data_IF_519496079478
#
_entry.id   IF_519496079478
#
_cell.length_a   1.000
_cell.length_b   1.000
_cell.length_c   1.000
_cell.angle_alpha   90.00
_cell.angle_beta   90.00
_cell.angle_gamma   90.00
#
_symmetry.space_group_name_H-M   'P 1'
#
loop_
_entity.id
_entity.type
_entity.pdbx_description
1 polymer ?
#
# COMPACT_ATOMS: atom_id res chain seq x y z
N UNK A 1 19.57 74.41 -7.62
CA UNK A 1 19.76 74.19 -6.01
C UNK A 1 19.17 73.27 -6.11
N UNK A 2 19.09 71.72 -5.93
CA UNK A 2 20.03 71.22 -4.98
C UNK A 2 19.00 70.75 -4.09
N UNK A 3 19.33 69.50 -3.81
CA UNK A 3 19.16 68.40 -3.86
C UNK A 3 18.05 67.37 -3.66
N UNK A 4 18.19 66.28 -5.22
CA UNK A 4 17.50 64.76 -4.32
C UNK A 4 18.00 64.28 -3.58
N UNK A 5 17.74 64.15 -2.75
CA UNK A 5 17.99 62.95 -1.41
C UNK A 5 18.45 61.48 -2.32
N UNK A 6 19.19 61.34 -2.25
CA UNK A 6 20.08 60.49 -2.84
C UNK A 6 19.79 59.11 -2.04
N UNK A 7 19.15 58.15 -2.99
CA UNK A 7 18.97 57.01 -2.43
C UNK A 7 20.36 56.57 -2.27
N UNK A 8 21.38 56.36 -1.63
CA UNK A 8 22.42 55.92 -1.93
C UNK A 8 22.31 54.03 -2.01
N UNK A 9 22.13 53.90 -3.17
CA UNK A 9 21.94 52.12 -3.22
C UNK A 9 23.71 51.75 -3.05
N UNK A 10 23.84 51.16 -1.87
CA UNK A 10 24.96 50.01 -1.90
C UNK A 10 24.69 49.38 -2.84
N UNK A 11 25.34 49.54 -4.21
CA UNK A 11 25.93 48.55 -5.15
C UNK A 11 27.19 47.94 -4.60
N UNK A 12 26.93 46.85 -4.19
CA UNK A 12 27.82 45.73 -3.71
C UNK A 12 28.00 44.91 -5.12
N UNK A 13 29.21 45.68 -5.53
CA UNK A 13 30.10 44.70 -6.71
C UNK A 13 30.28 43.58 -6.09
N UNK A 14 30.06 42.90 -6.87
CA UNK A 14 30.43 41.45 -6.73
C UNK A 14 32.18 41.47 -6.28
N UNK A 15 31.99 40.98 -4.99
CA UNK A 15 33.27 40.32 -3.73
C UNK A 15 33.46 38.82 -4.78
N UNK A 16 34.64 38.59 -5.12
CA UNK A 16 34.97 36.97 -5.74
C UNK A 16 34.63 36.73 -4.76
N UNK A 17 34.27 35.09 -4.53
CA UNK A 17 33.67 34.69 -3.81
C UNK A 17 35.03 33.91 -2.99
N UNK A 18 34.93 33.51 -1.49
CA UNK A 18 36.71 33.76 -0.95
C UNK A 18 37.37 32.36 -1.44
N UNK A 19 38.55 32.30 -2.19
CA UNK A 19 39.04 30.85 -2.52
C UNK A 19 38.70 30.27 -1.63
N UNK A 20 37.97 28.82 -1.76
CA UNK A 20 37.89 27.37 -1.64
C UNK A 20 39.20 26.95 -0.50
N UNK A 21 39.85 27.03 -0.04
CA UNK A 21 40.77 26.39 0.42
C UNK A 21 41.05 24.88 -0.40
N UNK A 22 41.66 24.60 -1.42
CA UNK A 22 42.36 23.53 -2.26
C UNK A 22 42.20 22.40 -1.51
N UNK A 23 40.58 22.11 -1.75
CA UNK A 23 40.45 20.77 -1.47
C UNK A 23 42.01 19.49 -1.32
N UNK A 24 42.54 19.39 -0.50
CA UNK A 24 43.62 18.84 -0.74
C UNK A 24 42.71 17.25 -0.25
N UNK A 25 43.29 16.12 -1.09
CA UNK A 25 42.31 14.85 -1.30
C UNK A 25 42.97 14.23 0.18
N UNK A 26 42.26 14.46 1.48
CA UNK A 26 41.88 14.21 2.66
C UNK A 26 41.93 12.63 2.77
N UNK A 27 43.10 11.41 2.49
CA UNK A 27 42.26 10.15 2.95
C UNK A 27 40.82 9.74 2.69
N UNK A 28 40.86 9.59 1.42
CA UNK A 28 39.52 8.58 1.04
C UNK A 28 40.02 7.43 0.76
N UNK A 29 41.05 6.48 2.05
CA UNK A 29 40.88 5.84 2.78
C UNK A 29 40.52 5.30 3.72
N UNK A 30 39.11 4.11 3.69
CA UNK A 30 38.81 3.87 4.86
C UNK A 30 39.74 3.78 6.16
N UNK A 31 40.15 4.74 7.15
CA UNK A 31 41.16 4.61 8.30
C UNK A 31 39.60 4.51 9.39
N UNK A 32 39.70 2.64 9.42
CA UNK A 32 38.57 2.20 10.77
C UNK A 32 39.52 3.18 12.01
N UNK A 33 38.08 3.93 12.72
CA UNK A 33 38.35 4.70 14.15
C UNK A 33 38.91 3.39 14.56
N UNK A 34 39.81 3.88 15.47
CA UNK A 34 40.41 3.43 16.77
C UNK A 34 39.39 2.78 18.17
N UNK A 35 38.32 2.50 17.56
CA UNK A 35 37.03 2.29 18.45
C UNK A 35 35.21 1.33 17.54
N UNK A 36 35.76 0.94 16.24
CA UNK A 36 34.72 -0.28 16.21
C UNK A 36 35.26 -1.02 17.06
N UNK A 37 34.31 -1.59 18.31
CA UNK A 37 34.63 -2.95 18.62
C UNK A 37 34.59 -4.25 17.53
N UNK A 38 35.67 -4.65 16.88
CA UNK A 38 36.35 -5.41 16.80
C UNK A 38 35.76 -6.61 17.62
N UNK A 39 34.49 -7.29 17.33
CA UNK A 39 34.53 -8.59 17.91
C UNK A 39 35.64 -9.40 18.45
N UNK A 40 35.74 -9.30 19.10
CA UNK A 40 37.59 -10.06 19.85
C UNK A 40 36.87 -11.54 19.94
N UNK A 41 35.74 -12.14 18.97
CA UNK A 41 35.25 -13.86 19.23
C UNK A 41 36.69 -14.75 18.76
N UNK A 42 37.40 -14.19 19.70
CA UNK A 42 38.31 -15.78 20.25
C UNK A 42 39.48 -15.47 20.79
N UNK A 43 38.73 -14.84 22.45
CA UNK A 43 39.20 -15.32 23.54
C UNK A 43 38.60 -16.84 23.71
N UNK A 44 40.13 -17.47 23.67
CA UNK A 44 40.17 -19.20 24.20
C UNK A 44 39.33 -19.23 25.45
N UNK A 45 38.18 -19.72 25.22
CA UNK A 45 37.15 -20.58 26.18
C UNK A 45 36.13 -19.76 26.72
N UNK A 46 35.47 -18.91 25.87
CA UNK A 46 34.54 -18.53 25.58
C UNK A 46 33.38 -19.14 24.08
N UNK A 47 32.25 -19.68 24.06
CA UNK A 47 31.48 -20.23 23.46
C UNK A 47 30.35 -18.84 22.87
N UNK A 48 31.29 -18.69 21.56
CA UNK A 48 30.63 -17.07 21.10
C UNK A 48 29.72 -17.56 20.09
N UNK A 49 29.09 -19.03 20.36
CA UNK A 49 28.07 -19.57 18.99
C UNK A 49 27.11 -18.72 19.05
N UNK A 50 26.82 -17.68 18.42
CA UNK A 50 25.47 -17.44 18.35
C UNK A 50 24.57 -17.88 17.17
N UNK A 51 23.61 -18.38 18.09
CA UNK A 51 22.21 -19.29 17.17
C UNK A 51 21.92 -18.29 16.44
N UNK A 52 21.41 -18.47 15.24
CA UNK A 52 20.50 -17.24 14.40
C UNK A 52 19.50 -17.48 15.05
N UNK A 53 18.76 -16.56 15.22
CA UNK A 53 17.67 -16.00 16.00
C UNK A 53 16.59 -16.94 14.86
N UNK A 54 16.58 -17.34 14.18
CA UNK A 54 15.44 -18.29 13.07
C UNK A 54 15.41 -19.85 13.29
N UNK A 55 17.07 -20.35 13.69
CA UNK A 55 17.26 -21.44 14.35
C UNK A 55 17.31 -21.43 15.55
N UNK A 56 16.96 -20.52 16.64
CA UNK A 56 16.90 -20.79 18.08
C UNK A 56 15.07 -20.86 17.82
N UNK A 57 14.29 -20.17 17.36
CA UNK A 57 12.68 -20.59 16.88
C UNK A 57 12.27 -21.58 16.94
N UNK A 58 12.95 -22.04 15.76
CA UNK A 58 12.77 -23.41 15.16
C UNK A 58 12.38 -24.40 16.25
N UNK A 59 13.54 -24.58 16.92
CA UNK A 59 13.68 -25.46 18.37
C UNK A 59 13.33 -25.28 19.00
N UNK A 60 12.53 -24.18 19.31
CA UNK A 60 11.34 -23.58 20.66
C UNK A 60 10.28 -24.07 19.73
N UNK A 61 10.19 -23.54 18.72
CA UNK A 61 8.67 -23.96 18.10
C UNK A 61 8.30 -25.47 18.42
N UNK A 62 9.76 -25.82 17.90
CA UNK A 62 9.24 -27.52 17.39
C UNK A 62 9.04 -28.21 18.87
N UNK A 63 9.38 -27.91 19.77
CA UNK A 63 9.65 -27.79 21.36
C UNK A 63 7.88 -27.65 21.70
N UNK A 64 7.55 -26.33 21.58
CA UNK A 64 6.54 -25.99 21.90
C UNK A 64 5.46 -26.42 20.93
N UNK A 65 5.29 -27.08 19.36
CA UNK A 65 4.68 -27.94 18.80
C UNK A 65 4.35 -29.74 19.51
N UNK A 66 5.38 -29.84 19.77
CA UNK A 66 5.69 -31.52 20.35
C UNK A 66 5.05 -31.18 21.83
N UNK A 67 5.16 -30.31 22.64
CA UNK A 67 4.01 -30.00 23.69
C UNK A 67 2.56 -29.82 23.66
N UNK A 68 2.07 -29.02 22.05
CA UNK A 68 1.38 -28.93 22.14
C UNK A 68 0.45 -30.32 21.54
N UNK A 69 1.28 -31.37 20.53
CA UNK A 69 1.41 -32.28 20.11
C UNK A 69 0.71 -33.56 21.14
N UNK A 70 1.04 -33.23 22.22
CA UNK A 70 1.85 -34.02 23.78
C UNK A 70 0.29 -33.32 24.04
N UNK A 71 -0.30 -32.46 24.45
CA UNK A 71 -1.39 -32.06 25.12
C UNK A 71 -2.55 -32.19 24.24
N UNK A 72 -2.99 -32.28 22.82
CA UNK A 72 -3.90 -32.09 21.51
C UNK A 72 -3.40 -33.94 21.02
N UNK A 73 -3.37 -34.65 21.70
CA UNK A 73 -3.67 -36.26 21.61
C UNK A 73 -4.90 -36.73 20.18
N UNK A 74 -5.58 -35.97 19.48
CA UNK A 74 -5.97 -36.06 18.00
C UNK A 74 -5.73 -34.71 17.31
N UNK A 75 -5.86 -34.83 16.05
CA UNK A 75 -6.26 -34.05 14.76
C UNK A 75 -4.56 -33.21 14.45
N UNK A 76 -3.80 -34.09 13.66
CA UNK A 76 -2.69 -33.18 12.45
C UNK A 76 -3.34 -33.45 11.32
N UNK A 77 -3.94 -32.37 10.69
CA UNK A 77 -4.03 -32.31 9.64
C UNK A 77 -2.74 -31.03 8.86
N UNK A 78 -2.65 -32.10 8.25
CA UNK A 78 -1.22 -31.09 6.82
C UNK A 78 -2.14 -29.87 6.41
N UNK A 79 -1.38 -28.88 5.96
CA UNK A 79 -1.61 -27.73 5.15
C UNK A 79 -1.16 -28.23 4.28
N UNK A 80 -2.12 -28.42 3.16
CA UNK A 80 -1.90 -28.57 1.88
C UNK A 80 -1.30 -27.32 1.37
N UNK A 81 0.37 -27.31 0.43
CA UNK A 81 0.50 -26.02 -0.14
C UNK A 81 1.04 -25.95 -1.87
N UNK A 82 0.47 -25.25 -2.47
CA UNK A 82 0.44 -25.11 -3.74
C UNK A 82 0.19 -26.01 -4.79
N UNK A 83 -0.46 -25.49 -6.11
CA UNK A 83 0.37 -24.95 -7.24
C UNK A 83 -0.85 -24.68 -8.09
N UNK A 84 -0.73 -23.66 -8.45
CA UNK A 84 -0.84 -23.11 -10.00
C UNK A 84 -1.51 -23.35 -11.11
N UNK A 85 -2.02 -22.22 -11.91
CA UNK A 85 -2.36 -21.94 -13.28
C UNK A 85 -3.58 -23.09 -13.63
N UNK A 86 -5.02 -22.64 -13.75
CA UNK A 86 -6.15 -22.86 -14.50
C UNK A 86 -5.34 -23.63 -16.38
N UNK A 87 -5.82 -24.55 -16.35
CA UNK A 87 -6.02 -25.05 -17.70
C UNK A 87 -6.86 -24.57 -18.61
N UNK A 88 -6.66 -24.26 -19.93
CA UNK A 88 -7.38 -24.14 -21.29
C UNK A 88 -8.19 -25.27 -21.28
N UNK A 89 -9.58 -25.89 -20.93
CA UNK A 89 -9.99 -26.62 -20.51
C UNK A 89 -11.17 -26.64 -19.27
N UNK A 90 -11.15 -25.35 -18.19
CA UNK A 90 -12.15 -25.26 -17.12
C UNK A 90 -13.29 -24.92 -17.69
N UNK A 91 -14.00 -25.81 -17.34
CA UNK A 91 -15.21 -25.98 -17.38
C UNK A 91 -16.01 -25.65 -16.04
N UNK A 92 -16.42 -24.85 -16.15
CA UNK A 92 -17.39 -24.08 -14.68
C UNK A 92 -18.09 -25.54 -13.87
N UNK A 93 -17.95 -24.92 -12.68
CA UNK A 93 -18.49 -26.24 -11.92
C UNK A 93 -20.07 -26.43 -12.09
N UNK A 94 -21.02 -25.25 -12.39
CA UNK A 94 -22.15 -25.45 -12.49
C UNK A 94 -22.34 -26.60 -14.30
N UNK A 95 -21.65 -26.04 -15.11
CA UNK A 95 -21.49 -26.61 -16.49
C UNK A 95 -21.27 -28.39 -16.12
N UNK A 96 -20.34 -28.67 -15.47
CA UNK A 96 -19.71 -30.16 -15.41
C UNK A 96 -20.79 -30.65 -14.48
N UNK A 97 -21.79 -29.77 -13.56
CA UNK A 97 -22.50 -30.69 -12.81
C UNK A 97 -23.85 -30.97 -13.60
N UNK A 98 -24.15 -30.05 -14.99
CA UNK A 98 -25.18 -30.11 -15.64
C UNK A 98 -24.66 -31.56 -16.54
N UNK A 99 -23.65 -31.64 -16.73
CA UNK A 99 -22.92 -32.38 -17.83
C UNK A 99 -22.81 -34.06 -17.34
N UNK A 100 -22.66 -34.22 -15.63
CA UNK A 100 -22.88 -35.41 -14.91
C UNK A 100 -23.93 -35.72 -15.00
N UNK A 101 -25.04 -34.64 -14.52
CA UNK A 101 -26.44 -35.31 -14.12
C UNK A 101 -26.81 -35.28 -15.34
N UNK A 102 -26.54 -35.62 -16.76
CA UNK A 102 -26.83 -35.95 -18.25
C UNK A 102 -26.45 -37.17 -18.32
N UNK A 103 -25.07 -37.50 -17.94
CA UNK A 103 -24.37 -38.68 -18.03
C UNK A 103 -24.77 -39.65 -17.08
N UNK A 104 -25.02 -39.43 -16.03
CA UNK A 104 -25.61 -39.94 -14.68
C UNK A 104 -27.19 -40.91 -15.40
N UNK A 105 -27.70 -39.68 -15.93
CA UNK A 105 -29.18 -40.26 -16.19
C UNK A 105 -29.25 -41.22 -17.73
N UNK A 106 -28.05 -40.93 -18.56
CA UNK A 106 -28.10 -41.62 -19.42
C UNK A 106 -27.64 -42.87 -19.18
N UNK A 107 -26.54 -43.52 -18.48
CA UNK A 107 -25.78 -44.48 -17.39
C UNK A 107 -27.41 -45.18 -17.26
N UNK A 108 -27.91 -44.37 -15.95
CA UNK A 108 -28.75 -45.23 -15.47
C UNK A 108 -30.31 -45.62 -16.65
N UNK A 109 -30.37 -45.36 -17.80
CA UNK A 109 -31.37 -45.43 -19.42
C UNK A 109 -30.80 -46.67 -19.71
N UNK A 110 -29.57 -46.47 -19.70
CA UNK A 110 -28.51 -47.78 -20.35
C UNK A 110 -28.74 -49.00 -19.39
N UNK A 111 -28.39 -48.72 -18.02
CA UNK A 111 -28.29 -49.66 -16.81
C UNK A 111 -30.13 -50.23 -16.89
N UNK A 112 -30.80 -49.75 -17.32
CA UNK A 112 -32.40 -50.09 -17.12
C UNK A 112 -32.50 -50.94 -18.49
N UNK A 113 -32.42 -50.25 -19.34
CA UNK A 113 -32.57 -50.78 -20.66
C UNK A 113 -31.83 -52.53 -20.84
N UNK A 114 -30.74 -52.45 -20.62
CA UNK A 114 -29.71 -53.89 -19.91
C UNK A 114 -30.24 -54.41 -18.81
N UNK A 115 -30.73 -54.27 -18.23
CA UNK A 115 -31.45 -54.71 -17.27
C UNK A 115 -32.72 -56.10 -17.64
N UNK A 116 -32.79 -55.48 -18.73
CA UNK A 116 -34.02 -56.27 -19.56
C UNK A 116 -32.91 -57.53 -20.28
N UNK A 117 -32.29 -57.34 -20.79
CA UNK A 117 -31.34 -57.94 -21.84
C UNK A 117 -29.32 -58.30 -21.80
N UNK A 118 -29.34 -59.50 -21.30
CA UNK A 118 -28.40 -59.84 -21.54
C UNK A 118 -26.76 -59.91 -20.66
N UNK A 119 -26.42 -60.91 -20.13
CA UNK A 119 -25.00 -61.57 -19.56
C UNK A 119 -23.95 -60.44 -19.95
N UNK A 120 -23.43 -60.14 -20.86
CA UNK A 120 -22.58 -60.08 -21.82
C UNK A 120 -22.27 -58.14 -20.92
N UNK A 121 -23.50 -57.65 -20.72
CA UNK A 121 -23.77 -56.27 -20.56
C UNK A 121 -23.11 -55.94 -18.91
N UNK A 122 -23.44 -57.16 -17.89
CA UNK A 122 -22.92 -57.52 -16.69
C UNK A 122 -21.35 -57.33 -16.67
N UNK A 123 -20.95 -57.33 -17.24
CA UNK A 123 -19.19 -58.07 -17.59
C UNK A 123 -18.09 -56.66 -17.52
N UNK A 124 -18.64 -55.82 -18.78
CA UNK A 124 -18.39 -54.11 -19.13
C UNK A 124 -18.96 -53.64 -18.13
N UNK A 125 -19.63 -53.46 -17.50
CA UNK A 125 -20.13 -52.75 -16.13
C UNK A 125 -19.85 -53.52 -15.04
N UNK A 126 -19.07 -54.29 -14.88
CA UNK A 126 -18.29 -54.73 -13.39
C UNK A 126 -19.29 -55.40 -12.42
N UNK A 127 -20.66 -55.74 -12.47
CA UNK A 127 -21.52 -55.85 -11.57
C UNK A 127 -22.66 -56.33 -11.53
N UNK A 128 -23.41 -56.40 -11.25
CA UNK A 128 -25.00 -56.78 -11.42
C UNK A 128 -25.65 -55.81 -12.21
N UNK A 129 -26.39 -55.67 -13.09
CA UNK A 129 -27.14 -54.23 -13.42
C UNK A 129 -28.07 -53.56 -12.84
N UNK A 130 -29.17 -54.96 -11.67
CA UNK A 130 -29.54 -54.25 -11.22
C UNK A 130 -28.96 -53.70 -9.85
N UNK A 131 -27.84 -54.20 -9.02
CA UNK A 131 -26.93 -53.55 -7.87
C UNK A 131 -26.52 -51.86 -8.74
N UNK A 132 -26.04 -51.78 -9.58
CA UNK A 132 -25.97 -50.40 -10.03
C UNK A 132 -26.93 -49.98 -10.25
N UNK A 133 -27.97 -50.13 -11.09
CA UNK A 133 -29.05 -49.09 -11.44
C UNK A 133 -29.75 -48.74 -9.77
N UNK A 134 -29.07 -48.91 -8.76
CA UNK A 134 -29.63 -48.49 -7.06
C UNK A 134 -28.73 -47.62 -6.77
N UNK A 135 -27.85 -48.19 -7.35
CA UNK A 135 -26.23 -46.91 -6.59
C UNK A 135 -26.38 -46.26 -7.52
N UNK A 136 -26.77 -45.73 -8.78
CA UNK A 136 -27.17 -44.96 -10.19
C UNK A 136 -28.08 -43.95 -9.26
N UNK A 137 -29.24 -44.37 -8.69
CA UNK A 137 -30.00 -44.21 -8.20
C UNK A 137 -30.05 -43.19 -7.28
N UNK A 138 -28.97 -43.72 -6.29
CA UNK A 138 -28.39 -43.09 -4.48
C UNK A 138 -27.57 -42.20 -5.45
N UNK A 139 -26.49 -42.37 -6.42
CA UNK A 139 -25.73 -41.41 -7.09
C UNK A 139 -26.71 -39.60 -7.33
N UNK A 140 -27.52 -39.88 -8.16
CA UNK A 140 -28.84 -39.17 -9.17
C UNK A 140 -29.56 -38.10 -7.50
N UNK A 141 -29.95 -39.01 -6.75
CA UNK A 141 -30.35 -38.28 -5.75
C UNK A 141 -29.28 -37.44 -4.61
N UNK A 142 -27.73 -38.23 -4.36
CA UNK A 142 -26.94 -37.34 -4.48
C UNK A 142 -26.55 -35.93 -4.69
N UNK A 143 -26.36 -36.80 -6.25
CA UNK A 143 -26.03 -35.17 -7.33
C UNK A 143 -26.93 -33.84 -7.34
N UNK A 144 -28.34 -34.30 -7.14
CA UNK A 144 -29.79 -33.19 -7.00
C UNK A 144 -29.32 -32.62 -5.43
N UNK A 145 -28.95 -33.28 -4.36
CA UNK A 145 -29.04 -32.76 -3.03
C UNK A 145 -27.08 -32.19 -3.23
N UNK A 146 -26.39 -32.16 -3.98
CA UNK A 146 -25.09 -31.55 -4.59
C UNK A 146 -25.71 -30.50 -5.20
N UNK A 147 -26.58 -30.22 -6.10
CA UNK A 147 -26.93 -28.94 -7.21
C UNK A 147 -27.71 -28.05 -6.51
N UNK A 148 -28.61 -28.56 -5.10
CA UNK A 148 -29.17 -27.58 -3.94
C UNK A 148 -28.22 -27.51 -3.27
N UNK A 149 -27.24 -27.86 -2.48
CA UNK A 149 -26.03 -27.65 -1.75
C UNK A 149 -24.92 -26.89 -3.00
N UNK A 150 -24.66 -26.95 -4.12
CA UNK A 150 -23.61 -26.07 -5.02
C UNK A 150 -24.25 -24.58 -5.02
N UNK A 151 -26.16 -24.15 -4.49
CA UNK A 151 -26.32 -23.24 -4.80
C UNK A 151 -25.80 -21.74 -3.45
N UNK A 152 -25.04 -22.40 -2.81
CA UNK A 152 -23.84 -21.69 -1.87
C UNK A 152 -23.08 -21.42 -2.16
N UNK A 153 -22.17 -22.59 -3.35
CA UNK A 153 -21.52 -22.51 -3.97
C UNK A 153 -21.05 -21.78 -4.59
N UNK A 154 -22.49 -20.99 -5.28
CA UNK A 154 -22.39 -19.39 -5.81
C UNK A 154 -21.85 -18.34 -5.48
N UNK A 155 -20.36 -18.48 -4.91
CA UNK A 155 -19.85 -17.15 -4.55
C UNK A 155 -19.83 -16.04 -5.27
N UNK A 156 -21.08 -15.20 -4.90
CA UNK A 156 -21.76 -14.15 -5.95
C UNK A 156 -23.24 -14.34 -5.62
N UNK A 157 -23.61 -13.74 -4.35
CA UNK A 157 -24.58 -13.49 -4.21
C UNK A 157 -26.29 -14.44 -4.55
N UNK A 158 -26.59 -15.01 -3.16
CA UNK A 158 -27.82 -15.99 -3.19
C UNK A 158 -28.91 -15.54 -4.02
N UNK A 159 -28.66 -15.97 -5.62
CA UNK A 159 -29.87 -15.63 -7.03
C UNK A 159 -31.54 -16.00 -5.83
N UNK A 160 -31.98 -15.25 -5.34
CA UNK A 160 -33.19 -14.66 -5.43
C UNK A 160 -33.67 -15.08 -7.05
N UNK A 161 -34.60 -15.69 -7.28
CA UNK A 161 -35.04 -16.54 -8.72
C UNK A 161 -36.02 -14.86 -8.64
N UNK A 162 -34.99 -14.08 -9.55
CA UNK A 162 -35.35 -12.64 -9.55
C UNK A 162 -34.48 -11.55 -9.89
N UNK A 163 -33.30 -12.00 -11.13
CA UNK A 163 -32.09 -11.44 -10.92
C UNK A 163 -31.60 -10.04 -11.95
N UNK A 164 -33.00 -9.42 -12.18
CA UNK A 164 -32.65 -8.25 -12.79
C UNK A 164 -34.48 -7.27 -12.42
N UNK A 165 -35.38 -8.25 -11.51
CA UNK A 165 -36.59 -7.65 -11.60
C UNK A 165 -36.62 -6.80 -10.45
N UNK A 166 -35.83 -7.36 -8.98
CA UNK A 166 -35.88 -6.41 -7.84
C UNK A 166 -35.27 -5.10 -7.82
N UNK A 167 -34.33 -4.42 -8.38
CA UNK A 167 -32.93 -3.63 -8.43
C UNK A 167 -33.96 -2.36 -9.10
N UNK A 168 -34.75 -3.23 -10.52
CA UNK A 168 -35.20 -2.21 -11.20
C UNK A 168 -36.63 -1.96 -10.60
N UNK A 169 -37.26 -3.07 -10.15
CA UNK A 169 -38.64 -2.42 -8.88
C UNK A 169 -38.20 -1.56 -8.33
N UNK A 170 -37.44 -1.84 -7.17
CA UNK A 170 -37.28 -0.72 -6.28
C UNK A 170 -36.65 1.00 -6.57
N UNK A 171 -35.58 0.68 -8.25
CA UNK A 171 -35.80 1.78 -8.49
C UNK A 171 -36.95 2.20 -8.80
N UNK A 172 -37.89 1.75 -9.64
CA UNK A 172 -39.47 2.11 -9.55
C UNK A 172 -39.96 2.85 -8.94
N UNK A 173 -39.96 1.83 -7.65
CA UNK A 173 -40.52 2.42 -6.28
C UNK A 173 -40.34 3.77 -5.88
N UNK A 174 -38.91 3.69 -6.04
CA UNK A 174 -38.50 5.03 -5.41
C UNK A 174 -38.48 5.89 -6.28
N UNK A 175 -38.83 5.72 -7.84
CA UNK A 175 -39.12 7.27 -8.53
C UNK A 175 -40.50 7.38 -8.48
N UNK A 176 -41.55 6.14 -8.46
CA UNK A 176 -43.35 6.26 -7.98
C UNK A 176 -43.04 7.39 -6.77
N UNK A 177 -42.38 6.92 -5.50
CA UNK A 177 -42.28 7.26 -4.27
C UNK A 177 -41.60 9.04 -4.14
N UNK A 178 -40.88 9.14 -5.42
CA UNK A 178 -40.29 10.66 -5.40
C UNK A 178 -40.89 10.88 -6.19
N UNK A 179 -41.53 10.71 -7.50
CA UNK A 179 -42.72 11.43 -8.46
C UNK A 179 -44.23 11.74 -7.60
N UNK A 180 -44.55 11.46 -6.27
CA UNK A 180 -45.85 12.17 -5.72
C UNK A 180 -46.80 11.31 -5.60
N UNK A 181 -46.94 10.25 -6.97
CA UNK A 181 -47.88 9.83 -6.79
C UNK A 181 -48.05 8.39 -6.09
N UNK A 182 -48.73 8.89 -4.86
CA UNK A 182 -49.31 7.45 -4.18
C UNK A 182 -51.09 7.88 -3.85
N UNK A 183 -52.07 7.17 -4.47
CA UNK A 183 -53.50 6.85 -4.20
C UNK A 183 -53.11 5.42 -3.50
N UNK A 184 -53.63 5.55 -2.27
CA UNK A 184 -53.33 4.78 -1.23
C UNK A 184 -54.19 3.61 -1.19
N UNK A 185 -54.71 2.28 -0.64
CA UNK A 185 -54.63 2.04 0.65
C UNK A 185 -54.03 2.00 1.17
N UNK A 186 -55.00 1.64 2.96
CA UNK A 186 -54.39 2.29 4.27
C UNK A 186 -53.37 0.45 4.99
N UNK A 187 -52.15 0.48 5.54
CA UNK A 187 -51.96 -0.42 6.97
C UNK A 187 -50.89 0.27 6.75
N UNK A 188 -51.06 0.93 8.26
CA UNK A 188 -48.98 1.39 8.78
C UNK A 188 -48.29 2.19 8.38
N UNK A 189 -47.99 3.85 8.58
CA UNK A 189 -46.99 4.47 8.50
C UNK A 189 -46.36 4.29 7.37
N UNK A 190 -46.08 6.02 6.61
CA UNK A 190 -46.22 6.52 5.10
C UNK A 190 -44.38 6.21 4.93
N UNK A 191 -44.50 4.95 3.49
CA UNK A 191 -43.71 5.20 2.62
C UNK A 191 -41.71 5.43 3.07
N UNK A 192 -41.62 4.96 4.50
CA UNK A 192 -40.31 4.98 4.84
C UNK A 192 -39.63 3.95 4.42
N UNK A 193 -38.60 4.13 3.27
CA UNK A 193 -37.48 3.39 2.66
C UNK A 193 -36.28 3.61 3.66
N UNK A 194 -36.04 2.90 4.49
CA UNK A 194 -34.97 2.97 5.36
C UNK A 194 -34.10 2.05 4.62
N UNK A 195 -32.46 2.65 4.10
CA UNK A 195 -31.35 2.20 3.62
C UNK A 195 -30.56 1.83 4.27
N UNK A 196 -30.66 1.11 5.09
CA UNK A 196 -29.54 0.48 5.94
C UNK A 196 -28.19 0.09 5.24
N UNK A 197 -27.26 0.93 4.81
CA UNK A 197 -25.75 0.79 4.22
C UNK A 197 -25.17 0.01 5.52
N UNK A 198 -24.66 -1.09 5.63
CA UNK A 198 -23.87 -1.89 6.88
C UNK A 198 -22.36 -1.32 5.83
N UNK A 199 -21.60 -0.70 6.53
CA UNK A 199 -20.48 -0.35 5.90
C UNK A 199 -19.65 -1.39 6.46
N UNK A 200 -18.92 -2.28 5.81
CA UNK A 200 -17.74 -2.95 6.15
C UNK A 200 -16.16 -2.39 6.00
N UNK A 201 -15.88 -1.11 6.63
CA UNK A 201 -15.16 -0.36 6.60
C UNK A 201 -13.29 -0.63 6.06
N UNK A 202 -13.26 -1.88 6.74
CA UNK A 202 -11.81 -2.71 7.13
C UNK A 202 -11.58 -3.46 5.95
N UNK A 203 -12.77 -4.25 5.04
CA UNK A 203 -12.12 -5.20 4.09
C UNK A 203 -11.45 -4.03 3.01
N UNK A 204 -11.68 -3.42 2.54
CA UNK A 204 -10.95 -2.70 1.55
C UNK A 204 -9.45 -2.33 1.69
N UNK A 205 -9.39 -1.81 3.36
CA UNK A 205 -8.05 -1.19 3.74
C UNK A 205 -7.21 -2.24 3.84
N UNK A 206 -7.95 -3.21 4.59
CA UNK A 206 -6.61 -4.37 4.60
C UNK A 206 -6.42 -5.21 3.24
N UNK A 207 -7.06 -5.66 2.34
CA UNK A 207 -6.90 -5.91 0.92
C UNK A 207 -5.76 -4.53 -0.01
N UNK A 208 -6.13 -3.53 0.29
CA UNK A 208 -5.14 -2.89 0.01
C UNK A 208 -3.88 -2.69 0.49
N UNK A 209 -3.80 -2.24 2.29
CA UNK A 209 -2.98 -3.36 2.69
C UNK A 209 -1.42 -4.14 2.23
N UNK A 210 -3.05 -5.21 2.27
CA UNK A 210 -2.08 -6.67 1.90
C UNK A 210 -1.50 -6.91 0.45
N UNK A 211 -1.84 -5.77 -0.60
CA UNK A 211 -1.40 -5.58 -1.48
C UNK A 211 0.36 -4.43 -1.78
N UNK A 212 0.21 -3.36 -0.65
CA UNK A 212 1.30 -2.66 -0.41
C UNK A 212 2.53 -4.02 0.35
N UNK A 213 2.00 -5.08 0.86
CA UNK A 213 2.51 -5.77 1.64
C UNK A 213 3.42 -6.63 0.84
N UNK A 214 2.28 -7.02 -0.41
CA UNK A 214 3.12 -7.60 -1.33
C UNK A 214 4.21 -7.63 -2.28
N UNK A 215 3.37 -6.26 -2.72
CA UNK A 215 4.69 -5.30 -3.37
C UNK A 215 6.27 -5.11 -2.53
N UNK A 216 6.37 -4.47 -1.33
CA UNK A 216 7.18 -4.23 -0.17
C UNK A 216 8.26 -5.62 -0.31
N UNK A 217 7.75 -7.21 -0.07
CA UNK A 217 8.03 -8.19 -0.08
C UNK A 217 8.89 -8.18 -1.34
N UNK A 218 8.34 -8.38 -2.95
CA UNK A 218 8.88 -8.00 -4.14
C UNK A 218 10.12 -7.29 -4.10
N UNK A 219 9.78 -6.22 -3.36
CA UNK A 219 11.11 -5.68 -3.89
C UNK A 219 12.31 -5.55 -2.60
N UNK A 220 11.85 -5.87 -1.47
CA UNK A 220 12.62 -6.90 -0.38
C UNK A 220 13.91 -8.01 -1.30
N UNK A 221 12.72 -9.08 -1.88
CA UNK A 221 13.70 -10.02 -2.92
C UNK A 221 14.46 -9.44 -4.03
N UNK A 222 14.06 -8.31 -4.47
CA UNK A 222 14.89 -7.43 -5.73
C UNK A 222 16.20 -7.01 -5.06
N UNK A 223 15.87 -6.04 -3.82
CA UNK A 223 17.00 -5.68 -3.06
C UNK A 223 17.83 -6.58 -2.29
N UNK A 224 17.48 -7.98 -2.18
CA UNK A 224 18.31 -8.54 -1.35
C UNK A 224 19.10 -9.72 -2.74
N UNK A 225 18.39 -9.87 -3.82
CA UNK A 225 18.96 -10.12 -5.08
C UNK A 225 20.17 -9.20 -5.32
N UNK A 226 19.80 -8.04 -5.64
CA UNK A 226 20.94 -6.80 -5.89
C UNK A 226 21.68 -6.28 -5.17
N UNK A 227 21.40 -6.45 -3.24
CA UNK A 227 22.17 -5.74 -2.40
C UNK A 227 22.03 -4.76 -2.22
N UNK A 228 22.15 -4.38 -0.99
CA UNK A 228 22.43 -3.22 -0.73
C UNK A 228 23.26 -2.31 -1.62
N UNK A 229 23.12 -1.16 -2.72
CA UNK A 229 23.77 -0.27 -3.58
C UNK A 229 25.07 0.77 -2.31
N UNK A 230 25.86 0.20 -2.25
CA UNK A 230 27.16 1.00 -1.15
C UNK A 230 27.50 1.80 -2.42
N UNK A 231 27.56 3.12 -1.57
CA UNK A 231 27.83 4.66 -2.52
C UNK A 231 29.48 4.31 -2.89
N UNK A 232 30.32 3.47 -3.37
CA UNK A 232 31.19 3.58 -3.96
C UNK A 232 31.33 2.74 -5.12
N UNK A 233 30.39 1.75 -5.64
CA UNK A 233 30.11 1.29 -6.89
C UNK A 233 30.55 2.08 -8.07
N UNK A 234 31.79 1.59 -8.34
CA UNK A 234 32.40 2.42 -9.76
C UNK A 234 31.66 2.68 -10.74
N UNK A 235 30.48 2.38 -10.56
CA UNK A 235 29.69 1.94 -12.38
C UNK A 235 28.06 3.25 -11.59
N UNK A 236 27.69 4.01 -12.49
CA UNK A 236 26.68 4.63 -12.23
C UNK A 236 24.95 3.89 -12.31
N UNK A 237 25.07 2.96 -13.24
CA UNK A 237 23.77 1.58 -13.27
C UNK A 237 24.68 0.08 -13.52
N UNK A 238 23.64 -0.66 -12.63
CA UNK A 238 23.81 -2.45 -13.26
C UNK A 238 24.41 -2.84 -14.98
N UNK A 239 23.12 -2.07 -15.79
CA UNK A 239 23.38 -1.89 -16.93
C UNK A 239 24.71 -1.53 -17.53
N UNK A 240 25.36 -0.84 -16.58
CA UNK A 240 26.92 0.40 -17.20
C UNK A 240 28.19 -1.06 -16.83
N UNK A 241 27.59 -1.06 -15.68
CA UNK A 241 28.91 -2.30 -14.72
C UNK A 241 28.46 -3.51 -15.49
N UNK A 242 27.65 -4.15 -16.38
CA UNK A 242 27.43 -5.34 -16.89
C UNK A 242 28.07 -5.40 -18.79
N UNK A 243 27.61 -4.03 -18.87
CA UNK A 243 28.26 -3.71 -20.92
C UNK A 243 29.75 -3.29 -20.45
N UNK A 244 30.05 -2.99 -19.59
CA UNK A 244 31.76 -3.14 -19.58
C UNK A 244 32.26 -4.13 -18.94
N UNK A 245 31.68 -5.25 -18.29
CA UNK A 245 32.22 -6.66 -18.19
C UNK A 245 31.92 -7.20 -19.47
N UNK A 246 30.89 -6.95 -20.18
CA UNK A 246 30.66 -7.94 -21.44
C UNK A 246 31.97 -7.48 -22.61
N UNK A 247 32.49 -5.50 -22.71
CA UNK A 247 33.36 -4.96 -23.33
C UNK A 247 34.43 -6.00 -22.84
N UNK A 248 34.67 -5.92 -21.40
CA UNK A 248 35.76 -6.51 -21.26
C UNK A 248 36.22 -8.24 -21.69
N UNK A 249 35.31 -8.97 -21.47
CA UNK A 249 34.84 -10.45 -21.72
C UNK A 249 35.51 -10.72 -23.32
N UNK A 250 34.19 -9.59 -24.04
CA UNK A 250 34.96 -9.48 -25.59
C UNK A 250 35.99 -9.44 -26.20
N UNK A 251 36.79 -8.87 -25.07
CA UNK A 251 38.38 -8.24 -25.59
C UNK A 251 39.05 -9.55 -24.73
N UNK A 252 38.78 -10.35 -24.47
CA UNK A 252 39.44 -11.63 -24.05
C UNK A 252 39.66 -12.36 -24.94
N UNK A 253 38.97 -12.54 -25.90
CA UNK A 253 39.44 -13.03 -27.41
C UNK A 253 40.82 -12.49 -28.11
N UNK A 254 42.00 -13.64 -27.20
CA UNK A 254 43.01 -12.90 -27.65
C UNK A 254 43.10 -12.68 -29.26
N UNK A 255 43.05 -13.61 -30.51
CA UNK A 255 43.19 -13.17 -31.46
C UNK A 255 42.15 -11.66 -31.99
N UNK A 256 41.28 -11.12 -31.75
CA UNK A 256 40.66 -10.19 -31.58
C UNK A 256 40.96 -9.17 -31.02
N UNK A 257 41.97 -9.64 -29.57
CA UNK A 257 42.69 -8.02 -29.19
C UNK A 257 43.74 -7.62 -29.83
N UNK A 258 44.66 -8.90 -30.51
CA UNK A 258 45.71 -8.26 -31.61
C UNK A 258 45.42 -7.64 -32.81
N UNK A 259 44.47 -7.82 -33.61
CA UNK A 259 43.34 -7.20 -34.17
C UNK A 259 43.25 -5.95 -34.12
N UNK A 260 42.77 -5.75 -32.90
CA UNK A 260 42.18 -4.77 -33.00
C UNK A 260 43.32 -3.40 -32.27
N UNK A 261 44.69 -4.25 -31.44
CA UNK A 261 45.59 -3.34 -31.42
C UNK A 261 46.49 -3.12 -32.56
N UNK A 262 46.60 -3.68 -33.59
CA UNK A 262 46.89 -3.03 -35.21
C UNK A 262 45.97 -1.91 -35.75
N UNK A 263 45.05 -2.31 -35.27
CA UNK A 263 43.60 -1.38 -35.66
C UNK A 263 43.76 -0.29 -34.54
N UNK A 264 44.28 0.10 -33.80
CA UNK A 264 44.76 1.09 -33.07
C UNK A 264 45.75 1.65 -33.76
N UNK A 265 47.04 0.75 -33.56
CA UNK A 265 48.04 1.71 -33.85
C UNK A 265 47.50 2.16 -35.48
N UNK A 266 47.41 1.69 -36.36
CA UNK A 266 46.84 2.28 -37.28
C UNK A 266 45.75 3.39 -37.70
N UNK A 267 44.90 3.01 -36.66
CA UNK A 267 44.17 4.87 -36.35
C UNK A 267 44.66 5.98 -35.33
N UNK A 268 45.37 5.52 -34.73
CA UNK A 268 46.62 6.37 -34.33
C UNK A 268 47.86 7.34 -34.92
N UNK A 269 47.90 6.57 -35.56
CA UNK A 269 48.80 6.86 -37.28
C UNK A 269 48.11 8.05 -38.44
N UNK A 270 46.87 7.76 -38.51
CA UNK A 270 46.03 8.57 -39.18
C UNK A 270 45.72 9.56 -38.44
N UNK A 271 45.50 9.29 -36.91
CA UNK A 271 45.01 10.57 -35.90
C UNK A 271 46.01 11.80 -35.81
N UNK A 272 47.10 11.13 -35.74
CA UNK A 272 48.41 12.30 -35.89
C UNK A 272 48.72 12.73 -37.33
N UNK A 273 48.14 11.89 -38.35
CA UNK A 273 48.44 12.66 -39.62
C UNK A 273 47.62 13.53 -39.83
N UNK A 274 46.24 13.59 -39.06
CA UNK A 274 44.84 14.15 -39.08
C UNK A 274 45.37 16.02 -38.29
N UNK A 275 45.49 15.24 -37.23
CA UNK A 275 46.19 16.18 -36.05
C UNK A 275 47.44 17.54 -36.73
N UNK A 276 48.31 16.62 -37.50
CA UNK A 276 49.32 16.99 -38.46
C UNK A 276 48.62 18.18 -39.76
N UNK A 277 47.34 17.43 -40.39
CA UNK A 277 46.58 18.54 -41.32
C UNK A 277 45.84 19.25 -40.63
N UNK A 278 45.21 19.05 -39.47
CA UNK A 278 44.15 20.05 -38.32
C UNK A 278 45.05 21.12 -38.33
N UNK A 279 46.61 21.02 -37.38
CA UNK A 279 47.47 21.86 -37.27
C UNK A 279 47.28 23.02 -38.46
N UNK A 280 47.88 22.34 -40.16
CA UNK A 280 47.89 23.52 -40.68
C UNK A 280 46.55 24.05 -40.99
N UNK A 281 45.18 23.44 -40.49
CA UNK A 281 43.89 24.23 -40.87
C UNK A 281 43.40 25.13 -39.28
N UNK A 282 44.21 25.41 -38.07
CA UNK A 282 43.87 25.43 -37.32
C UNK A 282 43.62 27.52 -37.14
N UNK A 283 44.44 27.87 -38.52
CA UNK A 283 44.84 29.14 -38.34
C UNK A 283 42.88 30.00 -39.19
N UNK A 284 42.00 29.20 -39.22
CA UNK A 284 40.97 29.37 -39.49
C UNK A 284 39.61 28.77 -39.17
N UNK A 285 40.24 28.48 -37.73
CA UNK A 285 38.56 27.96 -36.59
C UNK A 285 38.46 29.36 -35.72
N UNK A 286 37.65 29.57 -35.39
CA UNK A 286 37.24 31.32 -34.68
C UNK A 286 37.05 30.38 -33.28
N UNK A 287 38.30 30.82 -32.35
CA UNK A 287 38.52 30.27 -31.14
C UNK A 287 37.76 30.75 -30.21
N UNK A 288 36.78 31.86 -30.63
CA UNK A 288 36.26 32.33 -29.79
C UNK A 288 34.39 31.69 -29.40
N UNK A 289 34.09 30.62 -31.05
CA UNK A 289 33.42 29.77 -30.70
C UNK A 289 33.46 28.18 -30.22
N UNK A 290 34.87 27.67 -30.53
CA UNK A 290 35.19 26.48 -29.69
C UNK A 290 35.18 26.99 -28.19
N UNK A 291 35.65 28.06 -27.60
CA UNK A 291 35.88 28.31 -26.32
C UNK A 291 34.06 28.24 -25.93
N UNK A 292 33.27 29.08 -26.50
CA UNK A 292 31.91 28.94 -25.86
C UNK A 292 30.88 27.49 -26.50
N UNK A 293 31.21 27.02 -27.04
CA UNK A 293 31.13 26.01 -27.31
C UNK A 293 31.42 24.29 -26.19
N UNK A 294 33.07 24.82 -25.74
CA UNK A 294 33.52 24.11 -24.47
C UNK A 294 32.49 24.34 -23.38
N UNK A 295 32.53 26.04 -23.35
CA UNK A 295 31.92 25.80 -21.92
C UNK A 295 30.07 25.84 -22.08
N UNK A 296 29.27 25.89 -23.07
CA UNK A 296 28.36 24.93 -23.30
C UNK A 296 28.17 23.83 -23.15
N UNK A 297 29.12 22.98 -23.44
CA UNK A 297 29.40 21.22 -23.22
C UNK A 297 29.70 21.18 -21.44
N UNK A 298 30.66 22.13 -21.32
CA UNK A 298 30.59 22.14 -19.64
C UNK A 298 29.29 22.07 -19.08
N UNK A 299 28.43 23.00 -18.87
CA UNK A 299 27.46 23.46 -18.47
C UNK A 299 26.42 21.98 -18.70
N UNK A 300 26.16 21.66 -20.07
CA UNK A 300 25.28 20.90 -20.50
C UNK A 300 25.60 19.81 -19.55
N UNK A 301 26.90 19.33 -19.37
CA UNK A 301 27.22 18.02 -18.82
C UNK A 301 27.10 18.01 -17.50
N UNK A 302 27.49 18.90 -16.89
CA UNK A 302 27.08 19.64 -15.19
C UNK A 302 25.35 19.22 -14.64
N UNK A 303 24.75 19.65 -15.58
CA UNK A 303 23.24 19.79 -15.54
C UNK A 303 22.69 18.49 -16.24
N UNK A 304 23.51 18.01 -17.14
CA UNK A 304 22.71 16.81 -17.44
C UNK A 304 22.29 15.76 -16.59
N UNK A 305 23.09 15.31 -14.97
CA UNK A 305 22.81 14.36 -14.01
C UNK A 305 21.61 14.73 -13.32
N UNK A 306 21.47 15.99 -13.18
CA UNK A 306 20.42 16.48 -12.37
C UNK A 306 19.38 16.77 -12.99
N UNK A 307 19.08 16.85 -14.45
CA UNK A 307 18.11 16.70 -15.40
C UNK A 307 17.20 15.59 -15.58
N UNK A 308 18.21 14.03 -15.14
CA UNK A 308 17.79 13.08 -14.73
C UNK A 308 17.25 12.74 -13.86
N UNK A 309 17.42 13.44 -12.64
CA UNK A 309 17.08 13.35 -11.60
C UNK A 309 15.42 14.20 -11.04
N UNK A 310 15.53 15.11 -12.09
CA UNK A 310 14.24 16.15 -11.78
C UNK A 310 12.94 15.24 -12.21
N UNK A 311 12.07 14.65 -13.35
CA UNK A 311 11.18 13.58 -13.10
C UNK A 311 11.16 13.04 -11.62
N UNK A 312 11.97 12.68 -11.48
CA UNK A 312 11.91 11.58 -9.78
C UNK A 312 11.36 12.53 -8.92
N UNK A 313 11.79 13.85 -8.58
CA UNK A 313 11.74 14.84 -7.89
C UNK A 313 10.77 15.47 -7.74
N UNK A 314 10.06 15.73 -9.59
CA UNK A 314 8.42 16.60 -9.84
C UNK A 314 7.48 15.22 -9.21
N UNK A 315 7.45 13.61 -9.53
CA UNK A 315 6.73 12.67 -9.43
C UNK A 315 6.74 12.66 -7.55
N UNK A 316 8.26 12.26 -6.79
CA UNK A 316 8.03 12.95 -5.50
C UNK A 316 7.05 13.75 -4.62
N UNK A 317 7.62 15.28 -5.51
CA UNK A 317 6.60 16.37 -4.78
C UNK A 317 5.02 16.04 -5.53
N UNK A 318 4.66 15.36 -6.33
CA UNK A 318 2.69 15.74 -6.64
C UNK A 318 2.48 14.07 -5.71
N UNK A 319 3.36 13.13 -5.42
CA UNK A 319 2.77 12.21 -4.67
C UNK A 319 2.57 12.87 -2.94
N UNK A 320 2.85 14.20 -2.62
CA UNK A 320 3.59 14.20 -1.49
C UNK A 320 2.50 15.93 -1.38
N UNK A 321 1.94 15.93 -2.52
CA UNK A 321 1.26 17.37 -2.59
C UNK A 321 -0.11 17.32 -1.72
N UNK A 322 -0.94 16.31 -1.97
CA UNK A 322 -1.78 16.13 -0.68
C UNK A 322 -1.50 15.98 0.51
N UNK A 323 -0.41 15.62 1.26
CA UNK A 323 0.31 15.81 2.51
C UNK A 323 0.47 17.28 2.79
N UNK A 324 1.00 17.94 2.08
CA UNK A 324 1.63 19.65 2.11
C UNK A 324 0.37 20.28 2.43
N UNK A 325 -0.59 19.93 1.12
CA UNK A 325 -1.83 20.54 1.53
C UNK A 325 -2.76 20.15 3.17
N UNK A 326 -2.72 19.34 3.18
CA UNK A 326 -3.21 18.70 4.32
C UNK A 326 -2.64 19.94 5.38
N UNK A 327 -1.28 19.24 5.66
CA UNK A 327 -0.77 20.28 6.61
C UNK A 327 -0.89 21.47 6.98
N UNK A 328 -0.49 22.07 5.40
CA UNK A 328 -1.03 23.32 5.57
C UNK A 328 -2.53 24.17 6.20
N UNK A 329 -3.77 22.98 5.51
CA UNK A 329 -4.82 22.79 6.14
C UNK A 329 -4.65 22.67 7.67
N UNK A 330 -3.72 22.12 8.28
CA UNK A 330 -3.80 21.71 9.62
C UNK A 330 -3.45 22.77 10.66
N UNK A 331 -2.78 23.50 10.19
CA UNK A 331 -1.75 24.56 11.37
C UNK A 331 -3.01 25.69 11.15
N UNK A 332 -3.93 26.43 10.06
CA UNK A 332 -5.36 27.04 9.95
C UNK A 332 -6.17 26.79 10.88
N UNK A 333 -6.93 25.09 11.00
CA UNK A 333 -7.32 24.30 11.70
C UNK A 333 -7.26 24.30 13.21
N UNK A 334 -5.57 24.55 13.63
CA UNK A 334 -5.23 24.39 14.90
C UNK A 334 -5.41 25.66 15.22
N UNK A 335 -5.31 26.91 14.80
CA UNK A 335 -5.34 28.35 14.81
C UNK A 335 -7.17 28.47 15.03
N UNK A 336 -7.60 28.12 14.73
CA UNK A 336 -8.94 28.14 14.63
C UNK A 336 -9.91 27.59 15.57
N UNK A 337 -8.89 26.36 16.11
CA UNK A 337 -9.75 25.57 17.41
C UNK A 337 -9.24 26.58 18.73
N UNK A 338 -7.91 26.44 18.57
CA UNK A 338 -7.25 27.43 19.56
C UNK A 338 -7.95 29.25 19.99
N UNK A 339 -8.70 29.64 19.00
CA UNK A 339 -9.38 30.73 18.70
C UNK A 339 -11.09 30.10 19.71
N UNK A 340 -11.22 29.15 19.41
CA UNK A 340 -12.62 28.51 19.68
C UNK A 340 -12.48 27.97 21.27
N UNK A 341 -11.45 27.38 21.43
CA UNK A 341 -10.98 27.21 22.96
C UNK A 341 -10.86 28.44 23.85
N UNK A 342 -10.16 29.49 22.98
CA UNK A 342 -10.10 31.02 24.18
C UNK A 342 -11.49 31.59 24.18
N UNK A 343 -12.84 31.04 23.29
CA UNK A 343 -13.57 31.80 23.37
C UNK A 343 -14.87 30.97 24.39
N UNK A 344 -14.50 29.56 24.22
CA UNK A 344 -15.40 28.98 25.49
C UNK A 344 -14.78 29.09 26.65
N UNK A 345 -13.71 29.47 27.03
CA UNK A 345 -12.81 29.57 28.47
C UNK A 345 -13.66 30.72 28.77
N UNK A 346 -13.75 31.98 28.10
CA UNK A 346 -14.07 33.31 28.21
C UNK A 346 -15.83 32.89 28.36
N UNK A 347 -16.73 31.96 27.87
CA UNK A 347 -18.08 31.83 28.21
C UNK A 347 -18.23 30.85 29.58
N UNK A 348 -17.09 29.71 29.49
CA UNK A 348 -17.02 29.60 31.08
C UNK A 348 -16.85 30.54 32.10
N UNK A 349 -16.04 31.75 32.25
CA UNK A 349 -15.65 32.19 32.93
C UNK A 349 -17.16 33.10 33.03
N UNK A 350 -17.23 33.53 31.86
CA UNK A 350 -18.58 34.93 32.45
C UNK A 350 -20.11 33.62 33.23
N UNK A 351 -20.27 32.68 32.46
CA UNK A 351 -21.15 31.75 32.98
C UNK A 351 -20.94 31.37 34.65
N UNK A 352 -19.98 31.26 34.89
CA UNK A 352 -18.93 31.08 36.63
C UNK A 352 -19.65 32.11 36.99
N UNK A 353 -19.21 33.30 36.29
CA UNK A 353 -19.47 34.54 37.59
C UNK A 353 -21.17 35.03 37.39
N UNK A 354 -21.62 34.58 36.59
CA UNK A 354 -22.88 34.64 36.70
C UNK A 354 -23.79 33.65 37.83
N UNK A 355 -23.39 32.19 37.89
CA UNK A 355 -23.87 31.62 38.74
C UNK A 355 -23.48 31.84 40.15
N UNK A 356 -22.09 32.47 40.49
CA UNK A 356 -21.28 33.38 41.37
C UNK A 356 -22.67 34.19 42.03
N UNK A 357 -23.14 35.22 41.06
CA UNK A 357 -24.02 36.16 41.12
C UNK A 357 -25.16 35.65 41.52
N UNK A 358 -25.96 34.70 40.51
CA UNK A 358 -27.15 34.18 41.48
C UNK A 358 -26.88 33.31 42.75
N UNK A 359 -26.01 32.56 43.29
CA UNK A 359 -25.55 32.08 44.88
C UNK A 359 -25.84 33.41 45.61
N UNK A 360 -25.31 34.70 45.45
CA UNK A 360 -25.38 35.69 46.37
C UNK A 360 -26.75 36.00 46.13
N UNK A 361 -27.16 35.99 45.15
CA UNK A 361 -28.89 37.24 45.26
C UNK A 361 -29.99 35.86 45.95
N UNK A 362 -29.42 34.41 45.57
CA UNK A 362 -30.49 33.63 46.34
C UNK A 362 -29.87 33.52 47.89
N UNK A 363 -28.77 33.63 48.42
CA UNK A 363 -28.52 34.19 49.88
C UNK A 363 -28.83 35.42 50.57
N UNK A 364 -28.86 36.30 49.90
CA UNK A 364 -29.45 37.64 50.23
C UNK A 364 -30.99 37.82 49.75
N UNK A 365 -31.95 37.21 49.12
CA UNK A 365 -33.43 36.38 48.84
C UNK A 365 -33.24 36.04 49.81
N UNK A 366 -33.39 34.69 50.37
CA UNK A 366 -33.06 34.09 51.34
C UNK A 366 -33.35 34.55 53.09
N UNK A 367 -32.19 35.57 52.97
CA UNK A 367 -32.13 36.66 54.50
C UNK A 367 -33.20 37.34 54.27
N UNK A 368 -33.29 37.97 53.46
CA UNK A 368 -34.32 38.77 53.61
C UNK A 368 -35.58 38.32 53.88
N UNK A 369 -36.34 36.96 53.00
CA UNK A 369 -37.32 36.22 53.84
C UNK A 369 -37.84 35.46 55.16
N UNK A 370 -36.29 35.32 55.40
CA UNK A 370 -36.07 35.41 56.80
C UNK A 370 -36.32 36.07 57.83
N UNK A 371 -35.74 37.26 57.60
CA UNK A 371 -36.42 38.23 57.90
C UNK A 371 -37.52 39.32 58.63
N UNK A 372 -37.83 38.85 57.01
CA UNK A 372 -39.33 39.25 56.82
C UNK A 372 -40.23 38.35 57.48
N UNK A 373 -40.31 36.45 57.23
CA UNK A 373 -40.84 35.82 58.45
C UNK A 373 -40.46 36.09 59.81
N UNK A 374 -39.45 36.45 60.36
CA UNK A 374 -39.58 36.81 62.04
C UNK A 374 -40.31 38.27 61.97
N UNK A 375 -40.08 39.35 61.53
CA UNK A 375 -40.90 40.36 61.60
C UNK A 375 -42.94 40.15 61.31
N UNK A 376 -42.51 39.09 60.82
CA UNK A 376 -44.54 38.80 60.50
C UNK A 376 -44.99 37.74 61.63
N UNK A 377 -43.97 36.80 62.27
CA UNK A 377 -44.21 36.48 63.45
C UNK A 377 -44.11 37.03 64.50
N UNK A 378 -43.17 38.07 64.82
CA UNK A 378 -43.39 39.12 65.67
C UNK A 378 -44.68 39.90 66.18
N UNK A 379 -44.86 40.28 64.26
CA UNK A 379 -46.23 40.58 64.51
C UNK A 379 -47.43 40.18 64.61
N UNK A 380 -47.40 38.59 64.42
CA UNK A 380 -48.58 37.78 65.27
C UNK A 380 -48.83 37.64 66.82
N UNK A 381 -47.34 37.38 67.46
CA UNK A 381 -47.35 37.21 68.70
C UNK A 381 -47.31 38.65 69.08
N UNK A 382 -47.21 39.70 68.72
CA UNK A 382 -47.95 41.14 69.34
C UNK A 382 -49.69 40.79 69.13
N UNK A 383 -50.15 40.87 67.91
CA UNK A 383 -51.35 40.44 67.72
C UNK A 383 -52.90 39.28 68.81
N UNK A 384 -51.58 38.16 68.98
CA UNK A 384 -51.72 37.41 69.93
C UNK A 384 -51.87 37.68 71.19
N UNK A 385 -51.19 38.20 71.70
CA UNK A 385 -50.93 39.14 72.97
C UNK A 385 -51.53 40.12 73.85
N UNK A 386 -52.18 41.37 72.72
CA UNK A 386 -53.41 42.05 73.24
C UNK A 386 -54.65 41.88 72.81
#
# INVERSE_FOLDING_TARGET
>A
MESARGRLEEVVFETPDPPQRAALPGSASKVALPGSPTKASTQEGLDTSALPAQEALSKFAAKEAAQAAAANGRTAAKPRRGYEVAPAGFEPPEQRLARLQAEVTDLLRLAEASAEKDAAVAELLGGDPGEMSQELKVLEKRLVALSEESAPWRGGGKKARGGYAMPASLVSQLDRLASGQASAPASEAPGQVTYQINYAPNAASIGEGAKLAAMESTISEIEKQLGVREPISHFPDLQTAVTQLQKRLALLDSPKLEAIAKGVDKVAKEVEQVLAKKAQLEGTTDKDLDHKVSQLYDFCHRWSATAASLPQIVARLQSLQALHLQSASFASRLASLEKQQEELAKLLETTTEAVEDLNTGLKENMSIVRDNMKSLEAKIQQAVSG
#
